data_IF_046197890085
#
_entry.id   IF_046197890085
#
_cell.length_a   1.000
_cell.length_b   1.000
_cell.length_c   1.000
_cell.angle_alpha   90.00
_cell.angle_beta   90.00
_cell.angle_gamma   90.00
#
_symmetry.space_group_name_H-M   'P 1'
#
loop_
_entity.id
_entity.type
_entity.pdbx_description
1 polymer ?
2 water ?
#
# COMPACT_ATOMS: atom_id res chain seq x y z
N UNK A 1 -8.70 -12.76 -32.67
CA UNK A 1 -8.56 -14.17 -33.09
C UNK A 1 -7.39 -14.83 -32.36
N UNK A 2 -6.44 -14.04 -31.87
CA UNK A 2 -5.29 -14.56 -31.14
C UNK A 2 -5.43 -14.39 -29.62
N UNK A 3 -5.28 -15.48 -28.84
CA UNK A 3 -5.40 -15.35 -27.39
C UNK A 3 -4.57 -14.19 -26.79
N UNK A 4 -3.46 -13.84 -27.46
CA UNK A 4 -2.64 -12.73 -27.01
C UNK A 4 -3.38 -11.43 -27.31
N UNK A 5 -4.03 -11.39 -28.48
CA UNK A 5 -4.81 -10.24 -28.93
C UNK A 5 -6.04 -10.06 -28.04
N UNK A 6 -6.69 -11.18 -27.71
CA UNK A 6 -7.87 -11.16 -26.85
C UNK A 6 -7.52 -10.60 -25.47
N UNK A 7 -6.31 -10.93 -25.01
CA UNK A 7 -5.84 -10.47 -23.72
C UNK A 7 -5.65 -8.96 -23.79
N UNK A 8 -5.12 -8.50 -24.92
CA UNK A 8 -4.89 -7.09 -25.15
C UNK A 8 -6.21 -6.31 -25.27
N UNK A 9 -7.16 -6.88 -26.00
CA UNK A 9 -8.47 -6.27 -26.21
C UNK A 9 -9.34 -6.26 -24.95
N UNK A 10 -9.44 -7.40 -24.26
CA UNK A 10 -10.25 -7.49 -23.05
C UNK A 10 -9.70 -6.53 -22.00
N UNK A 11 -10.60 -5.80 -21.34
CA UNK A 11 -10.16 -4.87 -20.31
C UNK A 11 -10.74 -5.27 -18.96
N UNK A 12 -9.85 -5.67 -18.06
CA UNK A 12 -10.21 -6.10 -16.71
C UNK A 12 -9.81 -5.03 -15.71
N UNK A 13 -10.73 -4.66 -14.83
CA UNK A 13 -10.47 -3.63 -13.84
C UNK A 13 -10.87 -4.01 -12.42
N UNK A 14 -10.29 -3.31 -11.46
CA UNK A 14 -10.62 -3.50 -10.05
C UNK A 14 -11.68 -2.43 -9.77
N UNK A 15 -12.76 -2.85 -9.14
CA UNK A 15 -13.82 -1.93 -8.81
C UNK A 15 -14.30 -2.26 -7.40
N UNK A 16 -15.17 -1.43 -6.86
CA UNK A 16 -15.67 -1.71 -5.53
C UNK A 16 -17.18 -1.61 -5.52
N UNK A 17 -17.82 -2.64 -5.00
CA UNK A 17 -19.28 -2.67 -4.94
C UNK A 17 -19.78 -1.64 -3.93
N UNK A 18 -20.68 -0.78 -4.40
CA UNK A 18 -21.26 0.26 -3.56
C UNK A 18 -22.69 -0.08 -3.18
N UNK A 19 -23.33 -0.87 -4.03
CA UNK A 19 -24.72 -1.21 -3.79
C UNK A 19 -25.02 -2.62 -4.34
N UNK A 20 -25.72 -3.42 -3.55
CA UNK A 20 -26.10 -4.77 -3.94
C UNK A 20 -27.54 -5.02 -3.50
N UNK A 21 -28.39 -5.43 -4.43
CA UNK A 21 -29.79 -5.69 -4.13
C UNK A 21 -30.31 -6.92 -4.86
N UNK A 22 -31.27 -7.63 -4.25
CA UNK A 22 -31.82 -8.84 -4.88
C UNK A 22 -32.41 -8.54 -6.25
N UNK A 23 -32.03 -9.37 -7.22
CA UNK A 23 -32.52 -9.21 -8.58
C UNK A 23 -33.76 -10.07 -8.76
N UNK A 24 -34.78 -9.77 -7.96
CA UNK A 24 -36.06 -10.47 -7.95
C UNK A 24 -36.61 -10.83 -9.34
N UNK A 25 -36.59 -9.85 -10.25
CA UNK A 25 -37.12 -10.02 -11.60
C UNK A 25 -36.47 -11.14 -12.42
N UNK A 26 -35.17 -11.36 -12.21
CA UNK A 26 -34.42 -12.39 -12.94
C UNK A 26 -34.83 -13.80 -12.55
N UNK A 27 -34.90 -14.69 -13.54
CA UNK A 27 -35.27 -16.08 -13.27
C UNK A 27 -34.13 -16.82 -12.61
N UNK A 28 -32.91 -16.46 -12.99
CA UNK A 28 -31.68 -17.04 -12.44
C UNK A 28 -31.23 -16.19 -11.24
N UNK A 29 -31.19 -16.79 -10.03
CA UNK A 29 -30.79 -16.11 -8.79
C UNK A 29 -29.59 -15.19 -8.98
N UNK A 30 -29.80 -13.91 -8.73
CA UNK A 30 -28.74 -12.94 -8.89
C UNK A 30 -28.95 -11.69 -8.06
N UNK A 31 -27.95 -10.81 -8.14
CA UNK A 31 -27.93 -9.54 -7.45
C UNK A 31 -27.77 -8.42 -8.44
N UNK A 32 -28.39 -7.29 -8.18
CA UNK A 32 -28.22 -6.10 -9.01
C UNK A 32 -27.07 -5.40 -8.27
N UNK A 33 -25.96 -5.13 -8.98
CA UNK A 33 -24.82 -4.48 -8.36
C UNK A 33 -24.48 -3.15 -9.02
N UNK A 34 -23.93 -2.24 -8.23
CA UNK A 34 -23.49 -0.94 -8.73
C UNK A 34 -22.02 -0.93 -8.33
N UNK A 35 -21.15 -0.90 -9.32
CA UNK A 35 -19.71 -0.96 -9.08
C UNK A 35 -18.94 0.33 -9.40
N UNK A 36 -18.18 0.79 -8.42
CA UNK A 36 -17.35 1.99 -8.55
C UNK A 36 -16.03 1.55 -9.17
N UNK A 37 -15.79 1.98 -10.41
CA UNK A 37 -14.58 1.62 -11.11
C UNK A 37 -13.65 2.81 -11.27
N UNK A 38 -13.68 3.70 -10.27
CA UNK A 38 -12.83 4.88 -10.29
C UNK A 38 -13.03 5.79 -11.47
N UNK A 39 -12.01 5.91 -12.34
CA UNK A 39 -12.02 6.74 -13.55
C UNK A 39 -13.18 6.39 -14.49
N UNK A 40 -13.56 5.12 -14.49
CA UNK A 40 -14.65 4.64 -15.34
C UNK A 40 -16.00 4.96 -14.72
N UNK A 41 -15.99 5.43 -13.49
CA UNK A 41 -17.23 5.78 -12.81
C UNK A 41 -18.01 4.56 -12.38
N UNK A 42 -19.33 4.72 -12.27
CA UNK A 42 -20.20 3.64 -11.84
C UNK A 42 -20.75 2.81 -12.99
N UNK A 43 -20.71 1.50 -12.82
CA UNK A 43 -21.20 0.56 -13.81
C UNK A 43 -22.04 -0.50 -13.13
N UNK A 44 -23.17 -0.82 -13.75
CA UNK A 44 -24.07 -1.82 -13.19
C UNK A 44 -23.71 -3.22 -13.63
N UNK A 45 -24.17 -4.20 -12.84
CA UNK A 45 -23.95 -5.59 -13.15
C UNK A 45 -24.91 -6.49 -12.41
N UNK A 46 -25.38 -7.54 -13.09
CA UNK A 46 -26.28 -8.53 -12.51
C UNK A 46 -25.40 -9.76 -12.32
N UNK A 47 -25.09 -10.08 -11.07
CA UNK A 47 -24.23 -11.22 -10.79
C UNK A 47 -24.93 -12.35 -10.05
N UNK A 48 -24.70 -13.57 -10.51
CA UNK A 48 -25.31 -14.75 -9.89
C UNK A 48 -24.41 -15.23 -8.77
N UNK A 49 -24.17 -14.37 -7.79
CA UNK A 49 -23.31 -14.72 -6.67
C UNK A 49 -24.11 -14.73 -5.38
N UNK A 50 -25.34 -15.24 -5.48
CA UNK A 50 -26.24 -15.31 -4.33
C UNK A 50 -25.89 -16.41 -3.36
N UNK A 51 -25.27 -17.47 -3.87
CA UNK A 51 -24.83 -18.56 -3.03
C UNK A 51 -23.42 -18.16 -2.61
N UNK A 52 -23.21 -18.11 -1.29
CA UNK A 52 -21.93 -17.72 -0.69
C UNK A 52 -21.88 -16.24 -0.29
N UNK A 53 -22.63 -15.38 -0.96
CA UNK A 53 -22.62 -13.95 -0.62
C UNK A 53 -23.96 -13.31 -0.36
N UNK A 54 -24.00 -12.46 0.66
CA UNK A 54 -25.17 -11.70 1.08
C UNK A 54 -24.93 -10.28 0.54
N UNK A 55 -26.00 -9.59 0.08
CA UNK A 55 -25.81 -8.22 -0.44
C UNK A 55 -24.98 -7.38 0.51
N UNK A 56 -25.20 -7.57 1.81
CA UNK A 56 -24.48 -6.83 2.85
C UNK A 56 -22.99 -7.15 2.80
N UNK A 57 -22.65 -8.37 2.39
CA UNK A 57 -21.25 -8.79 2.30
C UNK A 57 -20.56 -8.13 1.12
N UNK A 58 -21.30 -7.95 0.03
CA UNK A 58 -20.77 -7.35 -1.18
C UNK A 58 -20.46 -5.88 -1.05
N UNK A 59 -21.36 -5.15 -0.41
CA UNK A 59 -21.17 -3.71 -0.22
C UNK A 59 -19.80 -3.39 0.40
N UNK A 60 -19.03 -2.59 -0.32
CA UNK A 60 -17.72 -2.19 0.14
C UNK A 60 -16.56 -3.09 -0.23
N UNK A 61 -16.82 -4.19 -0.93
CA UNK A 61 -15.72 -5.08 -1.27
C UNK A 61 -15.17 -4.88 -2.67
N UNK A 62 -13.90 -5.23 -2.83
CA UNK A 62 -13.21 -5.12 -4.12
C UNK A 62 -13.56 -6.33 -4.96
N UNK A 63 -13.79 -6.06 -6.24
CA UNK A 63 -14.16 -7.06 -7.21
C UNK A 63 -13.36 -6.76 -8.48
N UNK A 64 -13.23 -7.73 -9.36
CA UNK A 64 -12.53 -7.50 -10.62
C UNK A 64 -13.56 -7.76 -11.72
N UNK A 65 -13.68 -6.81 -12.65
CA UNK A 65 -14.68 -6.89 -13.71
C UNK A 65 -14.19 -6.79 -15.14
N UNK A 66 -14.91 -7.45 -16.05
CA UNK A 66 -14.63 -7.37 -17.46
C UNK A 66 -15.51 -6.17 -17.81
N UNK A 67 -14.89 -5.05 -18.15
CA UNK A 67 -15.65 -3.85 -18.44
C UNK A 67 -16.04 -3.51 -19.89
N UNK A 68 -15.14 -3.74 -20.85
CA UNK A 68 -15.45 -3.40 -22.23
C UNK A 68 -16.35 -4.30 -23.08
N UNK A 69 -17.11 -5.19 -22.45
CA UNK A 69 -18.02 -6.05 -23.20
C UNK A 69 -19.28 -5.24 -23.42
N UNK A 70 -20.10 -5.66 -24.38
CA UNK A 70 -21.34 -4.94 -24.62
C UNK A 70 -22.27 -5.09 -23.43
N UNK A 71 -23.00 -4.04 -23.09
CA UNK A 71 -23.92 -4.10 -21.97
C UNK A 71 -25.14 -4.90 -22.41
N UNK A 72 -25.76 -5.61 -21.47
CA UNK A 72 -26.93 -6.42 -21.79
C UNK A 72 -27.95 -6.30 -20.69
N UNK A 73 -29.22 -6.51 -21.07
CA UNK A 73 -30.34 -6.44 -20.12
C UNK A 73 -30.62 -7.77 -19.47
N UNK A 74 -30.91 -7.72 -18.18
CA UNK A 74 -31.23 -8.94 -17.43
C UNK A 74 -32.44 -8.60 -16.59
N UNK A 75 -33.59 -9.12 -17.00
CA UNK A 75 -34.80 -8.87 -16.27
C UNK A 75 -34.97 -7.36 -16.08
N UNK A 76 -34.81 -6.63 -17.19
CA UNK A 76 -34.96 -5.20 -17.18
C UNK A 76 -33.75 -4.41 -16.72
N UNK A 77 -32.94 -5.01 -15.86
CA UNK A 77 -31.76 -4.36 -15.31
C UNK A 77 -30.61 -4.40 -16.32
N UNK A 78 -29.99 -3.26 -16.56
CA UNK A 78 -28.89 -3.19 -17.52
C UNK A 78 -27.55 -3.58 -16.89
N UNK A 79 -26.94 -4.64 -17.40
CA UNK A 79 -25.66 -5.12 -16.89
C UNK A 79 -24.54 -4.67 -17.83
N UNK A 80 -23.83 -3.63 -17.42
CA UNK A 80 -22.76 -3.06 -18.23
C UNK A 80 -21.39 -3.74 -18.11
N UNK A 81 -21.12 -4.37 -16.98
CA UNK A 81 -19.84 -5.06 -16.76
C UNK A 81 -20.05 -6.44 -16.13
N UNK A 82 -19.03 -7.29 -16.24
CA UNK A 82 -19.06 -8.64 -15.68
C UNK A 82 -18.13 -8.81 -14.49
N UNK A 83 -18.69 -9.22 -13.35
CA UNK A 83 -17.91 -9.45 -12.15
C UNK A 83 -17.37 -10.88 -12.24
N UNK A 84 -16.05 -11.00 -12.24
CA UNK A 84 -15.39 -12.30 -12.38
C UNK A 84 -15.38 -13.17 -11.14
N UNK A 85 -15.59 -14.47 -11.38
CA UNK A 85 -15.61 -15.45 -10.31
C UNK A 85 -15.16 -16.79 -10.84
N UNK A 86 -15.03 -17.75 -9.95
CA UNK A 86 -14.61 -19.09 -10.31
C UNK A 86 -15.43 -20.02 -9.43
N UNK A 87 -15.86 -21.17 -9.97
CA UNK A 87 -16.68 -22.07 -9.15
C UNK A 87 -15.89 -22.95 -8.17
N UNK A 88 -16.48 -23.18 -7.01
CA UNK A 88 -15.83 -24.07 -6.04
C UNK A 88 -16.22 -25.48 -6.44
N UNK A 89 -15.97 -26.45 -5.56
CA UNK A 89 -16.30 -27.83 -5.87
C UNK A 89 -17.78 -28.06 -6.15
N UNK A 90 -18.64 -27.35 -5.44
CA UNK A 90 -20.08 -27.48 -5.62
C UNK A 90 -20.66 -26.63 -6.75
N UNK A 91 -19.80 -25.93 -7.48
CA UNK A 91 -20.28 -25.09 -8.57
C UNK A 91 -20.63 -23.66 -8.19
N UNK A 92 -20.60 -23.36 -6.89
CA UNK A 92 -20.90 -22.00 -6.38
C UNK A 92 -19.83 -21.03 -6.83
N UNK A 93 -20.25 -19.82 -7.18
CA UNK A 93 -19.31 -18.81 -7.63
C UNK A 93 -18.50 -18.17 -6.50
N UNK A 94 -17.18 -18.26 -6.63
CA UNK A 94 -16.26 -17.65 -5.67
C UNK A 94 -15.70 -16.42 -6.40
N UNK A 95 -15.84 -15.26 -5.77
CA UNK A 95 -15.36 -14.03 -6.39
C UNK A 95 -13.84 -13.91 -6.36
N UNK A 96 -13.29 -13.24 -7.38
CA UNK A 96 -11.86 -13.00 -7.42
C UNK A 96 -11.67 -11.61 -6.82
N UNK A 97 -10.48 -11.35 -6.27
CA UNK A 97 -10.19 -10.06 -5.69
C UNK A 97 -8.70 -9.87 -5.53
N UNK A 98 -8.24 -8.61 -5.41
CA UNK A 98 -6.81 -8.33 -5.23
C UNK A 98 -6.43 -8.72 -3.81
N UNK A 99 -5.20 -9.20 -3.60
CA UNK A 99 -4.73 -9.60 -2.26
C UNK A 99 -4.98 -8.55 -1.20
N UNK A 100 -4.94 -7.29 -1.61
CA UNK A 100 -5.13 -6.19 -0.69
C UNK A 100 -5.80 -5.00 -1.38
N UNK A 101 -6.00 -3.94 -0.62
CA UNK A 101 -6.63 -2.72 -1.12
C UNK A 101 -5.74 -2.11 -2.19
N UNK A 102 -6.36 -1.60 -3.25
CA UNK A 102 -5.64 -1.05 -4.39
C UNK A 102 -6.52 0.04 -5.03
N UNK A 103 -5.94 0.92 -5.86
CA UNK A 103 -6.75 1.97 -6.50
C UNK A 103 -7.86 1.42 -7.43
N UNK A 104 -9.05 2.00 -7.35
CA UNK A 104 -10.17 1.54 -8.19
C UNK A 104 -9.92 1.91 -9.64
N UNK A 105 -10.40 1.08 -10.55
CA UNK A 105 -10.19 1.35 -11.95
C UNK A 105 -8.87 0.77 -12.41
N UNK A 106 -8.08 0.28 -11.46
CA UNK A 106 -6.80 -0.33 -11.78
C UNK A 106 -6.98 -1.44 -12.80
N UNK A 107 -6.10 -1.51 -13.78
CA UNK A 107 -6.21 -2.52 -14.83
C UNK A 107 -5.40 -3.78 -14.51
N UNK A 108 -6.01 -4.94 -14.74
CA UNK A 108 -5.35 -6.22 -14.47
C UNK A 108 -4.38 -6.56 -15.61
N UNK A 109 -3.21 -7.04 -15.24
CA UNK A 109 -2.20 -7.41 -16.22
C UNK A 109 -1.36 -8.59 -15.73
N UNK B 1 -11.63 -9.86 -31.98
CA UNK B 1 -11.84 -8.42 -32.31
C UNK B 1 -12.91 -7.80 -31.41
N UNK B 2 -13.97 -8.56 -31.12
CA UNK B 2 -15.05 -8.08 -30.26
C UNK B 2 -14.73 -8.43 -28.79
N UNK B 3 -14.71 -7.43 -27.89
CA UNK B 3 -14.40 -7.66 -26.47
C UNK B 3 -15.13 -8.89 -25.92
N UNK B 4 -16.34 -9.12 -26.42
CA UNK B 4 -17.13 -10.27 -25.98
C UNK B 4 -16.40 -11.54 -26.41
N UNK B 5 -15.94 -11.56 -27.65
CA UNK B 5 -15.21 -12.71 -28.19
C UNK B 5 -13.82 -12.85 -27.58
N UNK B 6 -13.21 -11.72 -27.24
CA UNK B 6 -11.90 -11.75 -26.60
C UNK B 6 -12.12 -12.44 -25.25
N UNK B 7 -13.26 -12.14 -24.65
CA UNK B 7 -13.65 -12.71 -23.35
C UNK B 7 -13.77 -14.23 -23.48
N UNK B 8 -14.45 -14.66 -24.54
CA UNK B 8 -14.68 -16.08 -24.80
C UNK B 8 -13.41 -16.84 -25.18
N UNK B 9 -12.52 -16.20 -25.92
CA UNK B 9 -11.26 -16.83 -26.35
C UNK B 9 -10.24 -16.91 -25.23
N UNK B 10 -10.10 -15.82 -24.47
CA UNK B 10 -9.13 -15.81 -23.37
C UNK B 10 -9.52 -16.89 -22.36
N UNK B 11 -8.53 -17.65 -21.90
CA UNK B 11 -8.78 -18.70 -20.92
C UNK B 11 -8.10 -18.36 -19.61
N UNK B 12 -8.91 -18.03 -18.61
CA UNK B 12 -8.42 -17.68 -17.29
C UNK B 12 -8.69 -18.83 -16.32
N UNK B 13 -7.68 -19.25 -15.60
CA UNK B 13 -7.82 -20.36 -14.65
C UNK B 13 -7.17 -20.05 -13.31
N UNK B 14 -7.56 -20.81 -12.30
CA UNK B 14 -6.98 -20.69 -10.97
C UNK B 14 -5.99 -21.82 -10.83
N UNK B 15 -4.78 -21.49 -10.37
CA UNK B 15 -3.79 -22.51 -10.18
C UNK B 15 -3.15 -22.29 -8.82
N UNK B 16 -2.30 -23.23 -8.41
CA UNK B 16 -1.62 -23.09 -7.15
C UNK B 16 -0.13 -23.13 -7.39
N UNK B 17 0.57 -22.11 -6.90
CA UNK B 17 2.03 -22.06 -7.04
C UNK B 17 2.61 -23.14 -6.14
N UNK B 18 3.44 -24.01 -6.70
CA UNK B 18 4.06 -25.07 -5.91
C UNK B 18 5.56 -24.84 -5.77
N UNK B 19 6.11 -23.94 -6.60
CA UNK B 19 7.54 -23.64 -6.56
C UNK B 19 7.81 -22.20 -7.04
N UNK B 20 8.64 -21.49 -6.29
CA UNK B 20 9.01 -20.11 -6.60
C UNK B 20 10.49 -19.91 -6.35
N UNK B 21 11.18 -19.36 -7.34
CA UNK B 21 12.62 -19.14 -7.22
C UNK B 21 13.05 -17.85 -7.92
N UNK B 22 14.09 -17.18 -7.37
CA UNK B 22 14.61 -15.94 -7.92
C UNK B 22 15.08 -16.12 -9.36
N UNK B 23 14.53 -15.30 -10.24
CA UNK B 23 14.85 -15.33 -11.66
C UNK B 23 15.95 -14.30 -11.87
N UNK B 24 17.05 -14.49 -11.15
CA UNK B 24 18.16 -13.55 -11.22
C UNK B 24 18.73 -13.30 -12.62
N UNK B 25 18.57 -14.26 -13.53
CA UNK B 25 19.07 -14.09 -14.90
C UNK B 25 18.31 -13.00 -15.65
N UNK B 26 17.08 -12.72 -15.22
CA UNK B 26 16.24 -11.71 -15.85
C UNK B 26 16.64 -10.29 -15.45
N UNK B 27 16.59 -9.38 -16.40
CA UNK B 27 16.92 -7.98 -16.20
C UNK B 27 15.98 -7.35 -15.17
N UNK B 28 14.68 -7.45 -15.45
CA UNK B 28 13.67 -6.90 -14.57
C UNK B 28 13.37 -7.95 -13.50
N UNK B 29 13.53 -7.59 -12.21
CA UNK B 29 13.28 -8.49 -11.08
C UNK B 29 12.01 -9.33 -11.19
N UNK B 30 12.18 -10.64 -11.06
CA UNK B 30 11.06 -11.56 -11.15
C UNK B 30 11.36 -12.87 -10.43
N UNK B 31 10.36 -13.74 -10.41
CA UNK B 31 10.45 -15.06 -9.81
C UNK B 31 10.09 -16.09 -10.86
N UNK B 32 10.75 -17.24 -10.79
CA UNK B 32 10.44 -18.34 -11.70
C UNK B 32 9.36 -19.05 -10.93
N UNK B 33 8.21 -19.25 -11.55
CA UNK B 33 7.11 -19.93 -10.87
C UNK B 33 6.67 -21.19 -11.59
N UNK B 34 6.23 -22.17 -10.80
CA UNK B 34 5.73 -23.43 -11.33
C UNK B 34 4.31 -23.47 -10.76
N UNK B 35 3.31 -23.42 -11.64
CA UNK B 35 1.92 -23.39 -11.21
C UNK B 35 1.16 -24.65 -11.54
N UNK B 36 0.51 -25.22 -10.52
CA UNK B 36 -0.30 -26.43 -10.67
C UNK B 36 -1.69 -25.99 -11.12
N UNK B 37 -2.01 -26.31 -12.37
CA UNK B 37 -3.31 -25.93 -12.92
C UNK B 37 -4.23 -27.14 -13.07
N UNK B 38 -4.13 -28.08 -12.12
CA UNK B 38 -4.96 -29.26 -12.13
C UNK B 38 -4.95 -30.03 -13.44
N UNK B 39 -6.08 -30.10 -14.14
CA UNK B 39 -6.20 -30.82 -15.43
C UNK B 39 -5.22 -30.35 -16.49
N UNK B 40 -4.78 -29.10 -16.39
CA UNK B 40 -3.84 -28.53 -17.35
C UNK B 40 -2.41 -28.91 -16.97
N UNK B 41 -2.26 -29.48 -15.77
CA UNK B 41 -0.95 -29.89 -15.31
C UNK B 41 -0.10 -28.74 -14.83
N UNK B 42 1.22 -28.88 -14.95
CA UNK B 42 2.14 -27.85 -14.51
C UNK B 42 2.56 -26.88 -15.61
N UNK B 43 2.43 -25.58 -15.34
CA UNK B 43 2.83 -24.55 -16.29
C UNK B 43 3.78 -23.57 -15.60
N UNK B 44 4.85 -23.19 -16.31
CA UNK B 44 5.83 -22.27 -15.77
C UNK B 44 5.40 -20.81 -16.04
N UNK B 45 6.00 -19.89 -15.29
CA UNK B 45 5.71 -18.47 -15.43
C UNK B 45 6.76 -17.62 -14.72
N UNK B 46 7.17 -16.53 -15.38
CA UNK B 46 8.13 -15.60 -14.82
C UNK B 46 7.22 -14.47 -14.37
N UNK B 47 7.23 -14.16 -13.08
CA UNK B 47 6.36 -13.11 -12.55
C UNK B 47 7.12 -12.04 -11.79
N UNK B 48 6.86 -10.79 -12.16
CA UNK B 48 7.52 -9.66 -11.53
C UNK B 48 6.77 -9.24 -10.27
N UNK B 49 6.73 -10.15 -9.30
CA UNK B 49 6.03 -9.90 -8.06
C UNK B 49 6.99 -10.01 -6.88
N UNK B 50 8.21 -9.53 -7.09
CA UNK B 50 9.23 -9.58 -6.05
C UNK B 50 9.00 -8.54 -4.95
N UNK B 51 8.28 -7.46 -5.28
CA UNK B 51 7.96 -6.43 -4.29
C UNK B 51 6.61 -6.88 -3.75
N UNK B 52 6.53 -7.04 -2.43
CA UNK B 52 5.31 -7.47 -1.74
C UNK B 52 5.22 -8.98 -1.54
N UNK B 53 5.96 -9.77 -2.32
CA UNK B 53 5.93 -11.23 -2.15
C UNK B 53 7.31 -11.86 -2.09
N UNK B 54 7.48 -12.80 -1.17
CA UNK B 54 8.74 -13.53 -1.05
C UNK B 54 8.42 -14.95 -1.54
N UNK B 55 9.38 -15.61 -2.20
CA UNK B 55 9.16 -16.98 -2.70
C UNK B 55 8.41 -17.88 -1.73
N UNK B 56 8.78 -17.79 -0.45
CA UNK B 56 8.18 -18.59 0.59
C UNK B 56 6.67 -18.32 0.74
N UNK B 57 6.26 -17.09 0.48
CA UNK B 57 4.85 -16.72 0.58
C UNK B 57 4.06 -17.26 -0.60
N UNK B 58 4.68 -17.24 -1.77
CA UNK B 58 4.01 -17.69 -2.98
C UNK B 58 3.75 -19.20 -2.98
N UNK B 59 4.67 -19.99 -2.42
CA UNK B 59 4.49 -21.43 -2.40
C UNK B 59 3.20 -21.83 -1.70
N UNK B 60 2.36 -22.58 -2.41
CA UNK B 60 1.09 -23.05 -1.85
C UNK B 60 -0.06 -22.09 -2.00
N UNK B 61 0.20 -20.96 -2.65
CA UNK B 61 -0.81 -19.93 -2.85
C UNK B 61 -1.61 -20.08 -4.13
N UNK B 62 -2.91 -19.75 -4.05
CA UNK B 62 -3.77 -19.79 -5.22
C UNK B 62 -3.57 -18.52 -6.02
N UNK B 63 -3.52 -18.69 -7.32
CA UNK B 63 -3.29 -17.58 -8.22
C UNK B 63 -4.23 -17.72 -9.41
N UNK B 64 -4.43 -16.64 -10.15
CA UNK B 64 -5.27 -16.70 -11.35
C UNK B 64 -4.37 -16.38 -12.56
N UNK B 65 -4.43 -17.24 -13.58
CA UNK B 65 -3.58 -17.06 -14.75
C UNK B 65 -4.28 -17.00 -16.10
N UNK B 66 -3.62 -16.35 -17.06
CA UNK B 66 -4.09 -16.28 -18.44
C UNK B 66 -3.27 -17.45 -19.00
N UNK B 67 -3.94 -18.54 -19.33
CA UNK B 67 -3.24 -19.72 -19.78
C UNK B 67 -2.99 -19.97 -21.27
N UNK B 68 -3.95 -19.59 -22.11
CA UNK B 68 -3.82 -19.87 -23.55
C UNK B 68 -3.10 -18.86 -24.43
N UNK B 69 -2.26 -18.02 -23.85
CA UNK B 69 -1.50 -17.08 -24.66
C UNK B 69 -0.25 -17.87 -25.02
N UNK B 70 0.46 -17.45 -26.06
CA UNK B 70 1.67 -18.17 -26.44
C UNK B 70 2.73 -18.09 -25.35
N UNK B 71 3.55 -19.14 -25.22
CA UNK B 71 4.61 -19.14 -24.21
C UNK B 71 5.73 -18.21 -24.69
N UNK B 72 6.40 -17.58 -23.74
CA UNK B 72 7.49 -16.67 -24.05
C UNK B 72 8.70 -16.99 -23.19
N UNK B 73 9.88 -16.73 -23.73
CA UNK B 73 11.11 -16.99 -23.00
C UNK B 73 11.49 -15.72 -22.24
N UNK B 74 11.91 -15.85 -20.99
CA UNK B 74 12.34 -14.70 -20.20
C UNK B 74 13.68 -15.06 -19.57
N UNK B 75 14.77 -14.52 -20.10
CA UNK B 75 16.09 -14.85 -19.57
C UNK B 75 16.22 -16.36 -19.59
N UNK B 76 15.92 -16.93 -20.76
CA UNK B 76 16.00 -18.36 -20.97
C UNK B 76 14.87 -19.17 -20.37
N UNK B 77 14.22 -18.64 -19.35
CA UNK B 77 13.12 -19.36 -18.69
C UNK B 77 11.85 -19.26 -19.51
N UNK B 78 11.24 -20.41 -19.78
CA UNK B 78 9.99 -20.45 -20.56
C UNK B 78 8.79 -20.09 -19.68
N UNK B 79 8.16 -18.96 -20.00
CA UNK B 79 6.97 -18.53 -19.26
C UNK B 79 5.74 -18.95 -20.08
N UNK B 80 5.07 -20.02 -19.66
CA UNK B 80 3.91 -20.56 -20.39
C UNK B 80 2.56 -19.91 -20.07
N UNK B 81 2.40 -19.39 -18.86
CA UNK B 81 1.15 -18.74 -18.49
C UNK B 81 1.44 -17.42 -17.79
N UNK B 82 0.44 -16.54 -17.78
CA UNK B 82 0.55 -15.24 -17.13
C UNK B 82 -0.19 -15.27 -15.79
N UNK B 83 0.50 -14.85 -14.74
CA UNK B 83 -0.08 -14.78 -13.40
C UNK B 83 -0.62 -13.35 -13.29
N UNK B 84 -1.93 -13.23 -13.08
CA UNK B 84 -2.58 -11.93 -13.05
C UNK B 84 -2.52 -11.14 -11.74
N UNK B 85 -2.32 -9.84 -11.89
CA UNK B 85 -2.22 -8.95 -10.75
C UNK B 85 -2.74 -7.57 -11.12
N UNK B 86 -2.68 -6.67 -10.15
CA UNK B 86 -3.16 -5.31 -10.35
C UNK B 86 -2.22 -4.40 -9.53
N UNK B 87 -1.90 -3.20 -10.03
CA UNK B 87 -1.02 -2.29 -9.30
C UNK B 87 -1.60 -1.55 -8.09
N UNK B 88 -0.79 -1.37 -7.06
CA UNK B 88 -1.23 -0.64 -5.88
C UNK B 88 -0.89 0.83 -6.18
N UNK B 89 -0.98 1.69 -5.18
CA UNK B 89 -0.71 3.11 -5.38
C UNK B 89 0.71 3.37 -5.87
N UNK B 90 1.63 2.52 -5.44
CA UNK B 90 3.04 2.61 -5.80
C UNK B 90 3.38 1.90 -7.11
N UNK B 91 2.39 1.31 -7.75
CA UNK B 91 2.64 0.60 -8.99
C UNK B 91 3.07 -0.84 -8.78
N UNK B 92 3.28 -1.25 -7.54
CA UNK B 92 3.70 -2.62 -7.26
C UNK B 92 2.56 -3.60 -7.56
N UNK B 93 2.92 -4.77 -8.07
CA UNK B 93 1.96 -5.80 -8.43
C UNK B 93 1.30 -6.50 -7.25
N UNK B 94 -0.03 -6.49 -7.22
CA UNK B 94 -0.80 -7.17 -6.18
C UNK B 94 -1.51 -8.31 -6.90
N UNK B 95 -1.27 -9.53 -6.44
CA UNK B 95 -1.87 -10.70 -7.05
C UNK B 95 -3.38 -10.79 -6.86
N UNK B 96 -4.06 -11.38 -7.85
CA UNK B 96 -5.49 -11.58 -7.76
C UNK B 96 -5.62 -12.99 -7.19
N UNK B 97 -6.75 -13.26 -6.55
CA UNK B 97 -6.98 -14.58 -5.96
C UNK B 97 -8.45 -14.83 -5.68
N UNK B 98 -8.85 -16.12 -5.62
CA UNK B 98 -10.25 -16.42 -5.31
C UNK B 98 -10.42 -16.11 -3.82
N UNK B 99 -11.63 -15.75 -3.38
CA UNK B 99 -11.90 -15.44 -1.97
C UNK B 99 -11.56 -16.58 -1.04
N UNK B 100 -11.70 -17.79 -1.55
CA UNK B 100 -11.41 -18.98 -0.76
C UNK B 100 -10.92 -20.06 -1.70
N UNK B 101 -10.55 -21.21 -1.12
CA UNK B 101 -10.05 -22.29 -1.94
C UNK B 101 -11.08 -22.82 -2.92
N UNK B 102 -10.61 -23.14 -4.12
CA UNK B 102 -11.46 -23.68 -5.18
C UNK B 102 -10.65 -24.73 -5.95
N UNK B 103 -11.32 -25.57 -6.77
CA UNK B 103 -10.57 -26.58 -7.52
C UNK B 103 -9.56 -25.94 -8.48
N UNK B 104 -8.38 -26.54 -8.57
CA UNK B 104 -7.34 -26.02 -9.47
C UNK B 104 -7.71 -26.32 -10.92
N UNK B 105 -7.48 -25.34 -11.79
CA UNK B 105 -7.82 -25.50 -13.19
C UNK B 105 -9.18 -24.90 -13.44
N UNK B 106 -9.88 -24.53 -12.36
CA UNK B 106 -11.19 -23.93 -12.48
C UNK B 106 -11.13 -22.73 -13.40
N UNK B 107 -12.16 -22.57 -14.23
CA UNK B 107 -12.19 -21.46 -15.18
C UNK B 107 -12.91 -20.24 -14.64
N UNK B 108 -12.31 -19.07 -14.86
CA UNK B 108 -12.87 -17.81 -14.42
C UNK B 108 -13.94 -17.35 -15.41
N UNK B 109 -15.08 -16.91 -14.87
CA UNK B 109 -16.19 -16.44 -15.70
C UNK B 109 -16.93 -15.27 -15.07
N UNK C 1 -8.68 4.50 4.74
CA UNK C 1 -9.95 5.19 5.07
C UNK C 1 -9.72 6.41 5.97
N UNK C 2 -9.86 6.26 7.28
CA UNK C 2 -9.68 7.35 8.22
C UNK C 2 -8.18 7.56 8.55
N UNK C 3 -7.72 8.83 8.57
CA UNK C 3 -6.32 9.15 8.88
C UNK C 3 -5.89 8.58 10.23
N UNK C 4 -6.84 8.45 11.14
CA UNK C 4 -6.59 7.91 12.47
C UNK C 4 -6.28 6.41 12.37
N UNK C 5 -6.96 5.72 11.45
CA UNK C 5 -6.71 4.29 11.23
C UNK C 5 -5.37 4.15 10.54
N UNK C 6 -5.07 5.12 9.68
CA UNK C 6 -3.82 5.19 8.94
C UNK C 6 -2.67 5.34 9.92
N UNK C 7 -2.85 6.22 10.90
CA UNK C 7 -1.84 6.46 11.92
C UNK C 7 -1.57 5.19 12.73
N UNK C 8 -2.63 4.48 13.10
CA UNK C 8 -2.49 3.25 13.88
C UNK C 8 -1.79 2.15 13.09
N UNK C 9 -2.14 2.03 11.81
CA UNK C 9 -1.55 1.02 10.94
C UNK C 9 -0.09 1.30 10.58
N UNK C 10 0.22 2.56 10.30
CA UNK C 10 1.58 2.95 9.93
C UNK C 10 2.52 2.70 11.11
N UNK C 11 3.68 2.14 10.81
CA UNK C 11 4.66 1.81 11.83
C UNK C 11 5.92 2.68 11.66
N UNK C 12 6.05 3.71 12.51
CA UNK C 12 7.22 4.59 12.46
C UNK C 12 8.15 4.28 13.62
N UNK C 13 9.43 4.04 13.31
CA UNK C 13 10.43 3.69 14.33
C UNK C 13 11.67 4.56 14.28
N UNK C 14 12.42 4.52 15.37
CA UNK C 14 13.70 5.22 15.46
C UNK C 14 14.78 4.19 15.20
N UNK C 15 15.71 4.51 14.30
CA UNK C 15 16.77 3.58 14.02
C UNK C 15 18.09 4.33 13.91
N UNK C 16 19.20 3.60 13.86
CA UNK C 16 20.51 4.22 13.72
C UNK C 16 21.23 3.63 12.54
N UNK C 17 21.65 4.51 11.64
CA UNK C 17 22.38 4.09 10.46
C UNK C 17 23.75 3.57 10.89
N UNK C 18 24.10 2.37 10.43
CA UNK C 18 25.39 1.80 10.79
C UNK C 18 26.29 1.62 9.56
N UNK C 19 25.70 1.76 8.37
CA UNK C 19 26.45 1.60 7.14
C UNK C 19 25.75 2.38 6.01
N UNK C 20 26.52 3.21 5.33
CA UNK C 20 26.01 4.02 4.22
C UNK C 20 26.97 3.90 3.06
N UNK C 21 26.44 3.57 1.88
CA UNK C 21 27.28 3.43 0.70
C UNK C 21 26.55 3.97 -0.54
N UNK C 22 27.33 4.48 -1.51
CA UNK C 22 26.74 5.02 -2.75
C UNK C 22 26.08 3.95 -3.61
N UNK C 23 24.81 4.15 -3.94
CA UNK C 23 24.09 3.19 -4.76
C UNK C 23 24.11 3.71 -6.18
N UNK C 24 25.30 3.77 -6.75
CA UNK C 24 25.51 4.27 -8.11
C UNK C 24 24.73 3.54 -9.20
N UNK C 25 24.26 2.33 -8.89
CA UNK C 25 23.50 1.55 -9.85
C UNK C 25 22.09 2.13 -10.07
N UNK C 26 21.54 2.75 -9.03
CA UNK C 26 20.22 3.36 -9.10
C UNK C 26 20.29 4.62 -9.95
N UNK C 27 19.29 4.84 -10.80
CA UNK C 27 19.27 6.00 -11.67
C UNK C 27 19.07 7.29 -10.87
N UNK C 28 18.21 7.23 -9.86
CA UNK C 28 17.96 8.39 -9.00
C UNK C 28 18.98 8.40 -7.86
N UNK C 29 19.82 9.44 -7.79
CA UNK C 29 20.85 9.57 -6.74
C UNK C 29 20.37 9.09 -5.37
N UNK C 30 21.01 8.04 -4.88
CA UNK C 30 20.65 7.46 -3.60
C UNK C 30 21.83 6.77 -2.91
N UNK C 31 21.61 6.41 -1.65
CA UNK C 31 22.61 5.74 -0.83
C UNK C 31 22.05 4.40 -0.35
N UNK C 32 22.89 3.39 -0.22
CA UNK C 32 22.46 2.10 0.30
C UNK C 32 22.65 2.24 1.79
N UNK C 33 21.59 2.03 2.57
CA UNK C 33 21.69 2.15 4.01
C UNK C 33 21.34 0.86 4.72
N UNK C 34 21.99 0.66 5.85
CA UNK C 34 21.75 -0.48 6.72
C UNK C 34 21.34 0.22 8.02
N UNK C 35 20.10 0.01 8.45
CA UNK C 35 19.62 0.68 9.66
C UNK C 35 19.32 -0.29 10.79
N UNK C 36 19.87 0.01 11.97
CA UNK C 36 19.65 -0.81 13.15
C UNK C 36 18.39 -0.33 13.87
N UNK C 37 17.36 -1.17 13.84
CA UNK C 37 16.09 -0.82 14.48
C UNK C 37 15.82 -1.61 15.75
N UNK C 38 16.88 -1.81 16.54
CA UNK C 38 16.77 -2.52 17.80
C UNK C 38 16.15 -3.91 17.72
N UNK C 39 15.00 -4.12 18.36
CA UNK C 39 14.29 -5.41 18.37
C UNK C 39 13.83 -5.85 16.98
N UNK C 40 13.77 -4.92 16.04
CA UNK C 40 13.37 -5.22 14.66
C UNK C 40 14.57 -5.74 13.89
N UNK C 41 15.76 -5.47 14.43
CA UNK C 41 17.00 -5.89 13.79
C UNK C 41 17.47 -4.92 12.72
N UNK C 42 18.28 -5.42 11.80
CA UNK C 42 18.83 -4.65 10.70
C UNK C 42 17.90 -4.70 9.47
N UNK C 43 17.59 -3.52 8.94
CA UNK C 43 16.75 -3.37 7.76
C UNK C 43 17.49 -2.45 6.81
N UNK C 44 17.44 -2.76 5.52
CA UNK C 44 18.12 -1.93 4.54
C UNK C 44 17.15 -0.93 3.94
N UNK C 45 17.72 0.11 3.33
CA UNK C 45 16.93 1.14 2.66
C UNK C 45 17.79 1.93 1.69
N UNK C 46 17.19 2.30 0.56
CA UNK C 46 17.87 3.11 -0.44
C UNK C 46 17.29 4.51 -0.21
N UNK C 47 18.11 5.43 0.25
CA UNK C 47 17.65 6.78 0.53
C UNK C 47 18.21 7.77 -0.46
N UNK C 48 17.35 8.69 -0.89
CA UNK C 48 17.72 9.74 -1.84
C UNK C 48 18.07 10.97 -1.01
N UNK C 49 19.06 10.80 -0.14
CA UNK C 49 19.55 11.85 0.74
C UNK C 49 20.99 12.22 0.39
N UNK C 50 21.29 12.10 -0.91
CA UNK C 50 22.61 12.40 -1.50
C UNK C 50 23.00 13.88 -1.39
N UNK C 51 22.00 14.75 -1.46
CA UNK C 51 22.19 16.19 -1.35
C UNK C 51 22.09 16.53 0.14
N UNK C 52 23.09 17.22 0.67
CA UNK C 52 23.11 17.61 2.07
C UNK C 52 23.71 16.56 3.00
N UNK C 53 23.87 15.33 2.51
CA UNK C 53 24.44 14.25 3.34
C UNK C 53 25.53 13.41 2.67
N UNK C 54 26.57 13.13 3.43
CA UNK C 54 27.67 12.30 2.95
C UNK C 54 27.62 11.01 3.76
N UNK C 55 27.89 9.88 3.12
CA UNK C 55 27.88 8.57 3.78
C UNK C 55 28.47 8.61 5.18
N UNK C 56 29.62 9.27 5.30
CA UNK C 56 30.32 9.38 6.58
C UNK C 56 29.49 10.09 7.63
N UNK C 57 28.66 11.04 7.20
CA UNK C 57 27.82 11.77 8.13
C UNK C 57 26.68 10.90 8.64
N UNK C 58 26.13 10.10 7.74
CA UNK C 58 25.02 9.22 8.04
C UNK C 58 25.36 8.13 9.04
N UNK C 59 26.56 7.58 8.94
CA UNK C 59 26.97 6.50 9.83
C UNK C 59 26.94 6.88 11.30
N UNK C 60 26.14 6.15 12.06
CA UNK C 60 26.00 6.39 13.48
C UNK C 60 24.90 7.37 13.86
N UNK C 61 24.16 7.86 12.89
CA UNK C 61 23.11 8.82 13.20
C UNK C 61 21.71 8.21 13.34
N UNK C 62 20.90 8.85 14.18
CA UNK C 62 19.54 8.43 14.44
C UNK C 62 18.68 8.88 13.30
N UNK C 63 17.79 8.00 12.89
CA UNK C 63 16.89 8.25 11.80
C UNK C 63 15.49 7.70 12.16
N UNK C 64 14.45 8.25 11.53
CA UNK C 64 13.11 7.75 11.79
C UNK C 64 12.62 7.12 10.49
N UNK C 65 12.13 5.89 10.57
CA UNK C 65 11.69 5.18 9.38
C UNK C 65 10.26 4.63 9.41
N UNK C 66 9.70 4.46 8.22
CA UNK C 66 8.38 3.87 8.07
C UNK C 66 8.86 2.46 7.81
N UNK C 67 8.56 1.55 8.73
CA UNK C 67 9.05 0.19 8.59
C UNK C 67 8.10 -0.91 8.08
N UNK C 68 6.80 -0.72 8.20
CA UNK C 68 5.84 -1.75 7.79
C UNK C 68 5.25 -1.64 6.39
N UNK C 69 5.92 -0.91 5.51
CA UNK C 69 5.45 -0.78 4.13
C UNK C 69 6.16 -1.93 3.43
N UNK C 70 5.62 -2.39 2.30
CA UNK C 70 6.26 -3.50 1.61
C UNK C 70 7.69 -3.20 1.18
N UNK C 71 8.53 -4.23 1.09
CA UNK C 71 9.91 -4.06 0.65
C UNK C 71 9.88 -3.71 -0.83
N UNK C 72 10.88 -2.97 -1.27
CA UNK C 72 10.94 -2.56 -2.66
C UNK C 72 12.34 -2.75 -3.21
N UNK C 73 12.43 -3.26 -4.44
CA UNK C 73 13.73 -3.50 -5.07
C UNK C 73 14.17 -2.23 -5.78
N UNK C 74 15.38 -1.75 -5.48
CA UNK C 74 15.90 -0.53 -6.11
C UNK C 74 17.30 -0.75 -6.68
N UNK C 75 17.37 -0.84 -8.00
CA UNK C 75 18.64 -1.07 -8.69
C UNK C 75 19.30 -2.31 -8.10
N UNK C 76 18.53 -3.37 -7.90
CA UNK C 76 19.09 -4.59 -7.35
C UNK C 76 19.24 -4.60 -5.84
N UNK C 77 19.09 -3.44 -5.19
CA UNK C 77 19.20 -3.38 -3.74
C UNK C 77 17.80 -3.47 -3.14
N UNK C 78 17.67 -4.27 -2.08
CA UNK C 78 16.40 -4.45 -1.41
C UNK C 78 16.18 -3.37 -0.34
N UNK C 79 15.18 -2.53 -0.56
CA UNK C 79 14.84 -1.46 0.38
C UNK C 79 13.69 -1.92 1.26
N UNK C 80 14.00 -2.28 2.49
CA UNK C 80 13.03 -2.80 3.46
C UNK C 80 12.23 -1.73 4.24
N UNK C 81 12.86 -0.60 4.52
CA UNK C 81 12.19 0.46 5.26
C UNK C 81 12.42 1.80 4.59
N UNK C 82 11.59 2.79 4.93
CA UNK C 82 11.69 4.11 4.35
C UNK C 82 12.22 5.10 5.39
N UNK C 83 13.32 5.79 5.05
CA UNK C 83 13.92 6.79 5.93
C UNK C 83 13.16 8.09 5.65
N UNK C 84 12.56 8.67 6.69
CA UNK C 84 11.77 9.88 6.53
C UNK C 84 12.51 11.21 6.64
N UNK C 85 12.04 12.17 5.86
CA UNK C 85 12.61 13.50 5.85
C UNK C 85 11.58 14.50 5.40
N UNK C 86 12.04 15.73 5.19
CA UNK C 86 11.17 16.81 4.75
C UNK C 86 12.01 17.72 3.85
N UNK C 87 11.40 18.33 2.82
CA UNK C 87 12.14 19.19 1.90
C UNK C 87 12.54 20.57 2.41
N UNK C 88 13.70 21.06 1.97
CA UNK C 88 14.13 22.39 2.35
C UNK C 88 13.55 23.30 1.28
N UNK C 89 13.99 24.55 1.24
CA UNK C 89 13.49 25.50 0.24
C UNK C 89 13.70 24.99 -1.18
N UNK C 90 14.87 24.41 -1.43
CA UNK C 90 15.21 23.89 -2.75
C UNK C 90 14.61 22.52 -3.08
N UNK C 91 14.00 21.88 -2.08
CA UNK C 91 13.43 20.58 -2.31
C UNK C 91 14.31 19.42 -1.88
N UNK C 92 15.52 19.71 -1.39
CA UNK C 92 16.42 18.65 -0.96
C UNK C 92 15.91 18.05 0.34
N UNK C 93 16.13 16.75 0.52
CA UNK C 93 15.66 16.05 1.72
C UNK C 93 16.45 16.40 2.99
N UNK C 94 15.72 16.83 4.02
CA UNK C 94 16.30 17.14 5.32
C UNK C 94 15.76 16.02 6.22
N UNK C 95 16.67 15.22 6.75
CA UNK C 95 16.29 14.09 7.61
C UNK C 95 15.66 14.53 8.93
N UNK C 96 14.69 13.75 9.39
CA UNK C 96 14.05 14.01 10.67
C UNK C 96 14.87 13.23 11.69
N UNK C 97 14.84 13.65 12.95
CA UNK C 97 15.56 12.96 14.00
C UNK C 97 15.00 13.31 15.37
N UNK C 98 15.21 12.43 16.36
CA UNK C 98 14.71 12.71 17.71
C UNK C 98 15.65 13.76 18.33
N UNK C 99 15.12 14.63 19.18
CA UNK C 99 15.92 15.68 19.83
C UNK C 99 17.23 15.18 20.42
N UNK C 100 17.20 14.01 21.04
CA UNK C 100 18.37 13.43 21.68
C UNK C 100 18.40 11.92 21.46
N UNK C 101 19.39 11.26 22.04
CA UNK C 101 19.49 9.82 21.89
C UNK C 101 18.29 9.14 22.57
N UNK C 102 17.79 8.09 21.94
CA UNK C 102 16.63 7.37 22.44
C UNK C 102 16.79 5.90 22.06
N UNK C 103 16.15 4.98 22.79
CA UNK C 103 16.27 3.55 22.45
C UNK C 103 15.87 3.23 20.99
N UNK C 104 16.70 2.42 20.33
CA UNK C 104 16.43 2.02 18.94
C UNK C 104 15.22 1.10 18.85
N UNK C 105 14.42 1.26 17.79
CA UNK C 105 13.23 0.45 17.63
C UNK C 105 12.04 1.14 18.28
N UNK C 106 12.31 2.27 18.93
CA UNK C 106 11.26 3.02 19.59
C UNK C 106 10.20 3.45 18.58
N UNK C 107 8.94 3.41 19.01
CA UNK C 107 7.84 3.79 18.13
C UNK C 107 7.44 5.26 18.23
N UNK C 108 7.20 5.87 17.07
CA UNK C 108 6.79 7.27 17.00
C UNK C 108 5.31 7.36 17.36
N UNK C 109 4.96 8.30 18.23
CA UNK C 109 3.57 8.48 18.66
C UNK C 109 3.21 9.95 18.92
N UNK D 1 -6.13 0.89 4.84
CA UNK D 1 -6.00 -0.52 5.33
C UNK D 1 -4.62 -1.06 4.98
N UNK D 2 -4.06 -0.63 3.86
CA UNK D 2 -2.72 -1.07 3.47
C UNK D 2 -1.76 -0.02 4.06
N UNK D 3 -0.64 -0.45 4.67
CA UNK D 3 0.32 0.50 5.25
C UNK D 3 0.79 1.57 4.27
N UNK D 4 0.87 1.21 2.99
CA UNK D 4 1.26 2.14 1.94
C UNK D 4 0.14 3.19 1.81
N UNK D 5 -1.10 2.74 1.89
CA UNK D 5 -2.22 3.67 1.79
C UNK D 5 -2.24 4.53 3.05
N UNK D 6 -1.94 3.93 4.19
CA UNK D 6 -1.92 4.67 5.46
C UNK D 6 -0.87 5.77 5.39
N UNK D 7 0.28 5.45 4.80
CA UNK D 7 1.35 6.42 4.67
C UNK D 7 0.91 7.58 3.79
N UNK D 8 0.21 7.27 2.71
CA UNK D 8 -0.26 8.29 1.79
C UNK D 8 -1.45 9.10 2.33
N UNK D 9 -2.26 8.48 3.18
CA UNK D 9 -3.43 9.15 3.77
C UNK D 9 -3.00 10.08 4.89
N UNK D 10 -2.12 9.59 5.75
CA UNK D 10 -1.66 10.39 6.88
C UNK D 10 -0.89 11.61 6.38
N UNK D 11 -1.19 12.75 6.98
CA UNK D 11 -0.55 14.00 6.60
C UNK D 11 0.37 14.48 7.71
N UNK D 12 1.68 14.35 7.49
CA UNK D 12 2.66 14.78 8.47
C UNK D 12 3.35 16.06 7.97
N UNK D 13 3.35 17.09 8.80
CA UNK D 13 3.92 18.38 8.43
C UNK D 13 4.97 18.91 9.39
N UNK D 14 5.76 19.85 8.91
CA UNK D 14 6.77 20.50 9.74
C UNK D 14 6.07 21.78 10.18
N UNK D 15 6.18 22.10 11.47
CA UNK D 15 5.57 23.32 11.97
C UNK D 15 6.44 24.00 13.01
N UNK D 16 6.09 25.22 13.37
CA UNK D 16 6.84 25.93 14.39
C UNK D 16 5.96 26.34 15.56
N UNK D 17 6.38 25.98 16.78
CA UNK D 17 5.63 26.34 17.97
C UNK D 17 5.79 27.85 18.16
N UNK D 18 4.69 28.52 18.43
CA UNK D 18 4.73 29.96 18.64
C UNK D 18 4.23 30.31 20.03
N UNK D 19 3.44 29.41 20.61
CA UNK D 19 2.88 29.64 21.93
C UNK D 19 2.78 28.32 22.69
N UNK D 20 3.32 28.31 23.92
CA UNK D 20 3.30 27.13 24.77
C UNK D 20 2.85 27.53 26.17
N UNK D 21 1.77 26.92 26.66
CA UNK D 21 1.26 27.24 27.99
C UNK D 21 0.80 26.01 28.78
N UNK D 22 1.04 26.00 30.10
CA UNK D 22 0.64 24.88 30.96
C UNK D 22 -0.84 24.56 30.78
N UNK D 23 -1.14 23.29 30.52
CA UNK D 23 -2.53 22.86 30.35
C UNK D 23 -3.05 22.40 31.70
N UNK D 24 -3.06 23.32 32.66
CA UNK D 24 -3.52 23.08 34.03
C UNK D 24 -4.76 22.21 34.14
N UNK D 25 -5.78 22.59 33.38
CA UNK D 25 -7.07 21.92 33.35
C UNK D 25 -7.04 20.43 32.99
N UNK D 26 -6.03 20.01 32.24
CA UNK D 26 -5.94 18.60 31.85
C UNK D 26 -5.36 17.81 33.02
N UNK D 27 -5.81 16.57 33.22
CA UNK D 27 -5.26 15.81 34.32
C UNK D 27 -3.94 15.13 34.03
N UNK D 28 -3.70 14.79 32.76
CA UNK D 28 -2.42 14.20 32.39
C UNK D 28 -1.56 15.40 31.97
N UNK D 29 -0.48 15.69 32.73
CA UNK D 29 0.42 16.81 32.43
C UNK D 29 0.66 17.08 30.95
N UNK D 30 0.27 18.28 30.52
CA UNK D 30 0.43 18.65 29.13
C UNK D 30 0.61 20.15 28.95
N UNK D 31 0.92 20.54 27.71
CA UNK D 31 1.10 21.93 27.34
C UNK D 31 0.07 22.26 26.28
N UNK D 32 -0.44 23.49 26.32
CA UNK D 32 -1.37 23.93 25.30
C UNK D 32 -0.41 24.55 24.29
N UNK D 33 -0.41 24.04 23.05
CA UNK D 33 0.51 24.57 22.04
C UNK D 33 -0.21 25.15 20.82
N UNK D 34 0.43 26.15 20.23
CA UNK D 34 -0.08 26.80 19.02
C UNK D 34 1.04 26.63 18.01
N UNK D 35 0.73 25.87 16.95
CA UNK D 35 1.73 25.58 15.93
C UNK D 35 1.48 26.27 14.60
N UNK D 36 2.51 26.93 14.09
CA UNK D 36 2.43 27.61 12.81
C UNK D 36 2.83 26.60 11.76
N UNK D 37 1.87 26.18 10.94
CA UNK D 37 2.14 25.20 9.91
C UNK D 37 2.10 25.83 8.52
N UNK D 38 2.59 27.07 8.42
CA UNK D 38 2.65 27.81 7.17
C UNK D 38 1.34 27.94 6.41
N UNK D 39 1.24 27.34 5.22
CA UNK D 39 0.00 27.41 4.43
C UNK D 39 -1.23 26.83 5.14
N UNK D 40 -1.01 25.96 6.11
CA UNK D 40 -2.13 25.38 6.87
C UNK D 40 -2.53 26.33 8.00
N UNK D 41 -1.72 27.35 8.22
CA UNK D 41 -1.98 28.32 9.26
C UNK D 41 -1.69 27.78 10.64
N UNK D 42 -2.39 28.32 11.64
CA UNK D 42 -2.16 27.89 13.01
C UNK D 42 -3.10 26.79 13.49
N UNK D 43 -2.49 25.79 14.12
CA UNK D 43 -3.22 24.66 14.67
C UNK D 43 -2.82 24.50 16.12
N UNK D 44 -3.80 24.12 16.95
CA UNK D 44 -3.56 23.95 18.36
C UNK D 44 -3.33 22.49 18.66
N UNK D 45 -2.69 22.21 19.79
CA UNK D 45 -2.41 20.85 20.21
C UNK D 45 -2.06 20.79 21.68
N UNK D 46 -2.56 19.77 22.35
CA UNK D 46 -2.30 19.55 23.77
C UNK D 46 -1.21 18.47 23.79
N UNK D 47 0.01 18.84 24.15
CA UNK D 47 1.12 17.89 24.14
C UNK D 47 1.65 17.54 25.51
N UNK D 48 1.85 16.24 25.75
CA UNK D 48 2.36 15.76 27.03
C UNK D 48 3.89 15.66 26.97
N UNK D 49 4.52 16.82 26.78
CA UNK D 49 5.97 16.90 26.68
C UNK D 49 6.51 17.79 27.77
N UNK D 50 5.88 17.71 28.93
CA UNK D 50 6.26 18.50 30.10
C UNK D 50 7.56 18.00 30.71
N UNK D 51 7.84 16.71 30.54
CA UNK D 51 9.08 16.15 31.05
C UNK D 51 10.06 16.32 29.89
N UNK D 52 11.17 16.98 30.16
CA UNK D 52 12.22 17.24 29.16
C UNK D 52 12.07 18.58 28.41
N UNK D 53 10.87 19.18 28.42
CA UNK D 53 10.65 20.46 27.73
C UNK D 53 9.89 21.50 28.57
N UNK D 54 10.40 22.74 28.56
CA UNK D 54 9.77 23.86 29.26
C UNK D 54 9.12 24.72 28.18
N UNK D 55 7.95 25.30 28.47
CA UNK D 55 7.27 26.14 27.47
C UNK D 55 8.21 27.10 26.75
N UNK D 56 9.20 27.60 27.48
CA UNK D 56 10.18 28.53 26.94
C UNK D 56 11.01 27.86 25.84
N UNK D 57 11.28 26.57 26.04
CA UNK D 57 12.07 25.75 25.10
C UNK D 57 11.30 25.46 23.82
N UNK D 58 10.00 25.26 23.98
CA UNK D 58 9.12 24.96 22.86
C UNK D 58 8.91 26.13 21.92
N UNK D 59 8.69 27.33 22.46
CA UNK D 59 8.47 28.51 21.64
C UNK D 59 9.61 28.77 20.66
N UNK D 60 9.25 28.86 19.38
CA UNK D 60 10.24 29.12 18.34
C UNK D 60 10.88 27.87 17.74
N UNK D 61 10.55 26.68 18.27
CA UNK D 61 11.17 25.47 17.74
C UNK D 61 10.33 24.74 16.70
N UNK D 62 11.02 24.04 15.80
CA UNK D 62 10.36 23.28 14.75
C UNK D 62 9.93 21.93 15.32
N UNK D 63 8.76 21.50 14.88
CA UNK D 63 8.19 20.26 15.38
C UNK D 63 7.53 19.53 14.18
N UNK D 64 7.31 18.23 14.28
CA UNK D 64 6.64 17.54 13.17
C UNK D 64 5.31 17.05 13.74
N UNK D 65 4.23 17.35 13.02
CA UNK D 65 2.88 17.00 13.48
C UNK D 65 2.04 16.18 12.53
N UNK D 66 1.14 15.40 13.11
CA UNK D 66 0.18 14.61 12.34
C UNK D 66 -1.00 15.60 12.29
N UNK D 67 -1.27 16.16 11.12
CA UNK D 67 -2.32 17.16 11.02
C UNK D 67 -3.73 16.81 10.55
N UNK D 68 -3.87 15.76 9.73
CA UNK D 68 -5.20 15.43 9.23
C UNK D 68 -6.01 14.41 10.05
N UNK D 69 -5.70 14.30 11.34
CA UNK D 69 -6.46 13.42 12.21
C UNK D 69 -7.56 14.33 12.75
N UNK D 70 -8.66 13.75 13.24
CA UNK D 70 -9.72 14.58 13.78
C UNK D 70 -9.26 15.36 15.00
N UNK D 71 -9.81 16.55 15.18
CA UNK D 71 -9.44 17.34 16.35
C UNK D 71 -10.13 16.74 17.56
N UNK D 72 -9.50 16.88 18.72
CA UNK D 72 -10.07 16.36 19.96
C UNK D 72 -10.00 17.40 21.07
N UNK D 73 -11.01 17.44 21.93
CA UNK D 73 -11.00 18.40 23.03
C UNK D 73 -10.33 17.76 24.24
N UNK D 74 -9.34 18.46 24.80
CA UNK D 74 -8.60 18.00 25.96
C UNK D 74 -8.76 19.04 27.05
N UNK D 75 -9.56 18.71 28.07
CA UNK D 75 -9.80 19.63 29.17
C UNK D 75 -10.23 20.97 28.58
N UNK D 76 -11.25 20.91 27.72
CA UNK D 76 -11.77 22.10 27.10
C UNK D 76 -10.97 22.60 25.91
N UNK D 77 -9.65 22.41 25.96
CA UNK D 77 -8.76 22.83 24.88
C UNK D 77 -8.95 21.93 23.66
N UNK D 78 -8.98 22.52 22.47
CA UNK D 78 -9.16 21.74 21.25
C UNK D 78 -7.79 21.38 20.65
N UNK D 79 -7.51 20.09 20.58
CA UNK D 79 -6.26 19.58 20.00
C UNK D 79 -6.50 19.26 18.55
N UNK D 80 -6.06 20.16 17.67
CA UNK D 80 -6.26 20.00 16.24
C UNK D 80 -5.22 19.08 15.55
N UNK D 81 -3.96 19.18 15.98
CA UNK D 81 -2.89 18.35 15.42
C UNK D 81 -2.14 17.58 16.51
N UNK D 82 -1.38 16.57 16.07
CA UNK D 82 -0.61 15.73 16.97
C UNK D 82 0.89 15.97 16.78
N UNK D 83 1.57 16.43 17.84
CA UNK D 83 3.01 16.67 17.81
C UNK D 83 3.69 15.32 18.03
N UNK D 84 4.55 14.91 17.10
CA UNK D 84 5.20 13.61 17.19
C UNK D 84 6.49 13.51 17.98
N UNK D 85 6.58 12.43 18.75
CA UNK D 85 7.75 12.18 19.56
C UNK D 85 8.05 10.70 19.66
N UNK D 86 9.02 10.38 20.48
CA UNK D 86 9.44 9.00 20.66
C UNK D 86 9.93 8.94 22.10
N UNK D 87 9.62 7.85 22.82
CA UNK D 87 10.06 7.76 24.22
C UNK D 87 11.53 7.40 24.43
N UNK D 88 12.15 8.01 25.45
CA UNK D 88 13.53 7.66 25.76
C UNK D 88 13.46 6.40 26.64
N UNK D 89 14.56 6.01 27.27
CA UNK D 89 14.51 4.80 28.07
C UNK D 89 13.56 4.92 29.25
N UNK D 90 13.41 6.13 29.77
CA UNK D 90 12.54 6.37 30.91
C UNK D 90 11.08 6.52 30.52
N UNK D 91 10.79 6.48 29.22
CA UNK D 91 9.41 6.60 28.76
C UNK D 91 8.98 8.02 28.48
N UNK D 92 9.87 8.98 28.71
CA UNK D 92 9.58 10.38 28.46
C UNK D 92 9.61 10.69 26.97
N UNK D 93 8.69 11.56 26.53
CA UNK D 93 8.62 11.93 25.13
C UNK D 93 9.78 12.81 24.66
N UNK D 94 10.44 12.36 23.60
CA UNK D 94 11.54 13.07 22.98
C UNK D 94 10.97 13.54 21.64
N UNK D 95 11.01 14.85 21.40
CA UNK D 95 10.45 15.40 20.17
C UNK D 95 11.25 15.08 18.91
N UNK D 96 10.53 14.96 17.81
CA UNK D 96 11.18 14.73 16.52
C UNK D 96 11.33 16.11 15.94
N UNK D 97 12.28 16.26 15.02
CA UNK D 97 12.50 17.55 14.39
C UNK D 97 13.41 17.40 13.19
N UNK D 98 13.36 18.36 12.25
CA UNK D 98 14.21 18.30 11.06
C UNK D 98 15.65 18.62 11.46
N UNK D 99 16.61 18.09 10.71
CA UNK D 99 18.02 18.33 10.95
C UNK D 99 18.32 19.80 11.04
N UNK D 100 17.68 20.56 10.17
CA UNK D 100 17.88 21.99 10.10
C UNK D 100 16.58 22.71 9.79
N UNK D 101 16.67 24.04 9.73
CA UNK D 101 15.54 24.89 9.43
C UNK D 101 15.02 24.54 8.04
N UNK D 102 13.70 24.49 7.91
CA UNK D 102 13.04 24.15 6.67
C UNK D 102 11.70 24.90 6.57
N UNK D 103 11.14 25.04 5.35
CA UNK D 103 9.86 25.74 5.20
C UNK D 103 8.73 25.11 6.00
N UNK D 104 7.96 25.94 6.70
CA UNK D 104 6.84 25.47 7.50
C UNK D 104 5.74 24.93 6.60
N UNK D 105 5.06 23.88 7.05
CA UNK D 105 3.99 23.29 6.27
C UNK D 105 4.56 22.22 5.35
N UNK D 106 5.87 22.04 5.40
CA UNK D 106 6.52 21.04 4.56
C UNK D 106 5.98 19.67 4.89
N UNK D 107 5.87 18.81 3.88
CA UNK D 107 5.36 17.47 4.07
C UNK D 107 6.46 16.42 4.29
N UNK D 108 6.24 15.56 5.27
CA UNK D 108 7.18 14.49 5.57
C UNK D 108 7.02 13.39 4.51
N UNK D 109 8.14 12.92 3.99
CA UNK D 109 8.12 11.87 2.96
C UNK D 109 9.36 10.99 3.05
#
# INVERSE_FOLDING_TARGET
MTPLEAFQILDLRVGRVLRAEPHEKARKPSYKLWVDLGPLGVKQSSAQITELYRPEDLVGRLVVCAVNLGAKRVAGFLSEVLVLGVPDEAGRVVLLAPDREVPLGGKVF
MTPLEAFQILDLRVGRVLRAEPHEKARKPSYKLWVDLGPLGVKQSSAQITELYRPEDLVGRLVVCAVNLGAKRVAGFLSEVLVLGVPDEAGRVVLLAPDREVPLGGKVF
MTPLEAFQILDLRVGRVLRAEPHEKARKPSYKLWVDLGPLGVKQSSAQITELYRPEDLVGRLVVCAVNLGAKRVAGFLSEVLVLGVPDEAGRVVLLAPDREVPLGGKVF
MTPLEAFQILDLRVGRVLRAEPHEKARKPSYKLWVDLGPLGVKQSSAQITELYRPEDLVGRLVVCAVNLGAKRVAGFLSEVLVLGVPDEAGRVVLLAPDREVPLGGKVF
#
